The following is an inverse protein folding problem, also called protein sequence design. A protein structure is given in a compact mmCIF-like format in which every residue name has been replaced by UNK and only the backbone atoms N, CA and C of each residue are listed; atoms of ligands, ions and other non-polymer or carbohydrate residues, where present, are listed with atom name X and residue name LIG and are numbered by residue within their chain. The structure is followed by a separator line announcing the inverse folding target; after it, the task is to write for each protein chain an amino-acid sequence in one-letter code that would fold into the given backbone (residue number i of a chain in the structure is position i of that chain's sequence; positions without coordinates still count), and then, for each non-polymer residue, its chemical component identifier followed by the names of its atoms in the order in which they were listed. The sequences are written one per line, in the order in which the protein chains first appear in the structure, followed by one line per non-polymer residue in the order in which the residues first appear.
data_IF_789757598428
#
_entry.id   IF_789757598428
#
_cell.length_a   1.000
_cell.length_b   1.000
_cell.length_c   1.000
_cell.angle_alpha   90.00
_cell.angle_beta   90.00
_cell.angle_gamma   90.00
#
_symmetry.space_group_name_H-M   'P 1'
#
loop_
_entity.id
_entity.type
_entity.pdbx_description
1 polymer ?
#
# COMPACT_ATOMS: atom_id res chain seq x y z
N UNK A 1 -5.46 -10.08 -1.79
CA UNK A 1 -4.49 -9.14 -1.96
C UNK A 1 -3.56 -9.46 -2.83
N UNK A 2 -3.12 -9.35 -3.41
CA UNK A 2 -1.75 -9.84 -4.55
C UNK A 2 -1.39 -8.28 -4.72
N UNK A 3 0.36 -8.54 -4.18
CA UNK A 3 1.16 -7.47 -4.49
C UNK A 3 0.44 -6.34 -5.66
N UNK A 4 0.57 -7.12 -7.38
CA UNK A 4 -0.29 -6.24 -8.02
C UNK A 4 -1.21 -5.21 -7.98
N UNK A 5 -2.26 -6.11 -6.79
CA UNK A 5 -3.74 -5.44 -6.65
C UNK A 5 -3.68 -4.47 -5.85
N UNK A 6 -2.69 -4.09 -4.93
CA UNK A 6 -2.38 -3.14 -3.52
C UNK A 6 -1.87 -2.29 -4.42
N UNK A 7 -0.83 -2.37 -5.62
CA UNK A 7 -0.18 -1.72 -6.45
C UNK A 7 -1.22 -0.79 -7.28
N UNK A 8 -1.70 -1.51 -8.56
CA UNK A 8 -2.85 -0.80 -8.79
C UNK A 8 -3.85 0.17 -8.45
N UNK A 9 -4.32 -0.65 -6.89
CA UNK A 9 -4.85 0.40 -6.27
C UNK A 9 -4.39 1.68 -5.85
N UNK A 10 -3.59 1.98 -5.02
CA UNK A 10 -2.49 2.98 -4.94
C UNK A 10 -2.22 4.00 -5.87
N UNK A 11 -1.73 3.13 -7.07
CA UNK A 11 -1.53 4.22 -8.18
C UNK A 11 -2.51 4.66 -9.08
N UNK A 12 -3.92 4.07 -8.90
CA UNK A 12 -5.02 4.80 -9.46
C UNK A 12 -5.94 5.85 -7.81
N UNK A 13 -5.55 5.63 -6.97
CA UNK A 13 -6.17 5.80 -5.67
C UNK A 13 -5.22 6.83 -5.07
N UNK A 14 -4.15 6.96 -4.78
CA UNK A 14 -3.01 8.14 -4.27
C UNK A 14 -2.89 9.25 -4.25
N UNK A 15 -3.28 9.29 -5.76
CA UNK A 15 -2.72 10.89 -6.48
C UNK A 15 -3.36 11.82 -6.45
N UNK A 16 -5.07 11.56 -6.17
CA UNK A 16 -6.23 12.19 -5.95
C UNK A 16 -6.33 12.37 -4.65
N UNK A 17 -5.52 11.84 -3.80
CA UNK A 17 -5.31 12.16 -1.86
C UNK A 17 -4.66 13.49 -1.74
N UNK A 18 -5.09 13.86 -0.48
CA UNK A 18 -4.27 15.60 -0.24
C UNK A 18 -2.79 14.88 0.00
N UNK A 19 -2.10 15.81 -0.43
CA UNK A 19 -0.25 15.79 0.23
C UNK A 19 -0.32 15.22 1.28
N UNK A 20 1.16 14.79 1.69
CA UNK A 20 1.44 14.71 3.24
C UNK A 20 2.37 16.78 3.57
N UNK A 21 1.82 17.32 4.66
CA UNK A 21 2.13 18.53 4.80
C UNK A 21 3.56 18.43 5.11
N UNK A 22 3.87 17.04 6.69
CA UNK A 22 5.37 16.99 6.93
C UNK A 22 5.19 15.35 6.83
N UNK A 23 6.35 14.78 6.57
CA UNK A 23 7.00 13.60 6.36
C UNK A 23 6.46 12.36 7.66
N UNK A 24 6.34 13.27 8.90
CA UNK A 24 6.15 12.89 9.85
C UNK A 24 5.06 12.13 10.21
N UNK A 25 3.50 12.57 9.40
CA UNK A 25 2.38 12.37 9.08
C UNK A 25 2.86 10.27 8.40
N UNK A 26 1.58 9.68 8.87
CA UNK A 26 1.49 8.34 8.23
C UNK A 26 0.92 8.34 6.94
N UNK A 27 0.54 7.45 6.54
CA UNK A 27 -0.39 7.26 5.50
C UNK A 27 -1.06 5.84 5.84
N UNK A 28 -2.60 5.40 5.75
CA UNK A 28 -3.02 4.44 6.11
C UNK A 28 -3.46 4.30 5.01
N UNK A 29 -3.18 2.79 4.52
CA UNK A 29 -3.93 2.16 2.87
C UNK A 29 -4.63 0.64 3.51
N UNK A 30 -5.86 0.90 3.56
CA UNK A 30 -7.14 0.02 4.32
C UNK A 30 -6.94 -1.32 3.19
N UNK A 31 -6.92 -2.78 3.05
CA UNK A 31 -6.54 -3.61 2.32
C UNK A 31 -8.09 -4.88 2.63
N UNK A 32 -8.45 -5.75 2.26
CA UNK A 32 -9.52 -6.65 1.93
C UNK A 32 -8.30 -7.84 1.80
N UNK A 33 -8.61 -8.86 3.04
CA UNK A 33 -8.40 -10.31 2.91
C UNK A 33 -9.44 -11.12 2.59
N UNK A 34 -9.00 -11.88 1.27
CA UNK A 34 -9.39 -12.81 0.72
C UNK A 34 -9.52 -14.32 1.10
N UNK A 35 -10.16 -14.78 0.39
CA UNK A 35 -9.94 -16.57 1.50
C UNK A 35 -8.51 -16.97 0.87
N UNK A 36 -8.08 -16.36 -0.65
CA UNK A 36 -7.03 -17.07 -1.22
C UNK A 36 -5.45 -16.55 -0.68
N UNK A 37 -5.65 -15.24 0.18
CA UNK A 37 -4.68 -14.82 0.94
C UNK A 37 -4.51 -15.58 2.37
N UNK A 38 -5.21 -16.16 2.94
CA UNK A 38 -4.99 -17.56 3.71
C UNK A 38 -4.31 -18.64 3.94
N UNK A 39 -3.91 -18.85 4.88
CA UNK A 39 -2.85 -20.26 4.72
C UNK A 39 -3.69 -21.49 5.29
N UNK A 40 -2.90 -22.42 5.93
CA UNK A 40 -3.53 -23.23 5.78
C UNK A 40 -3.91 -23.65 7.58
N UNK A 41 -3.53 -22.57 8.02
CA UNK A 41 -3.49 -22.00 9.34
C UNK A 41 -5.06 -21.05 9.10
N UNK A 42 -5.79 -20.95 8.38
CA UNK A 42 -6.89 -20.21 8.61
C UNK A 42 -6.49 -18.50 8.77
N UNK A 43 -5.48 -17.86 8.13
CA UNK A 43 -4.90 -16.97 9.06
C UNK A 43 -4.09 -16.10 7.75
N UNK A 44 -4.12 -15.04 7.74
CA UNK A 44 -3.23 -14.47 6.35
C UNK A 44 -2.01 -14.61 6.67
N UNK A 45 -1.27 -15.37 5.08
CA UNK A 45 -0.08 -15.33 4.77
C UNK A 45 1.06 -14.53 5.57
N UNK A 46 1.77 -14.35 6.36
CA UNK A 46 2.98 -13.53 6.85
C UNK A 46 3.35 -13.29 5.81
N UNK A 47 3.85 -13.70 4.94
CA UNK A 47 4.29 -12.78 3.28
C UNK A 47 3.29 -11.66 2.65
N UNK A 48 1.96 -11.84 2.73
CA UNK A 48 1.04 -10.87 2.75
C UNK A 48 1.25 -9.39 3.33
N UNK A 49 1.90 -9.48 4.71
CA UNK A 49 2.15 -8.42 5.48
C UNK A 49 3.14 -7.64 4.57
N UNK A 50 4.16 -8.07 4.47
CA UNK A 50 4.85 -7.39 3.90
C UNK A 50 4.41 -6.83 2.52
N UNK A 51 3.95 -7.39 1.45
CA UNK A 51 3.02 -7.50 0.56
C UNK A 51 2.49 -5.58 0.56
N UNK A 52 1.32 -5.62 1.58
CA UNK A 52 0.82 -4.56 1.68
C UNK A 52 1.20 -3.63 2.83
N UNK A 53 2.30 -3.70 3.05
CA UNK A 53 3.40 -2.59 3.92
C UNK A 53 4.34 -1.95 2.41
N UNK A 54 4.66 -2.73 1.45
CA UNK A 54 5.03 -2.68 0.07
C UNK A 54 4.50 -1.13 -0.79
N UNK A 55 3.16 -1.97 -0.46
CA UNK A 55 1.96 -0.67 -0.92
C UNK A 55 1.53 0.43 -0.33
N UNK A 56 1.41 0.32 0.69
CA UNK A 56 1.43 1.54 1.41
C UNK A 56 2.95 2.53 1.86
N UNK A 57 4.10 1.71 1.13
CA UNK A 57 5.20 2.60 1.33
C UNK A 57 5.16 3.61 -0.04
N UNK A 58 4.65 3.18 -1.04
CA UNK A 58 4.59 3.37 -2.25
C UNK A 58 3.11 4.71 -2.06
N UNK A 59 2.16 4.89 -1.42
CA UNK A 59 1.26 5.62 -1.10
C UNK A 59 1.56 6.50 -0.53
N UNK A 60 2.77 6.82 0.53
CA UNK A 60 3.87 7.32 1.04
C UNK A 60 4.26 8.00 0.16
N UNK A 61 5.17 7.37 -0.59
CA UNK A 61 5.71 8.15 -1.44
C UNK A 61 5.35 8.77 -2.84
N UNK A 62 3.84 8.86 -3.09
CA UNK A 62 3.12 9.71 -4.27
C UNK A 62 2.66 10.73 -3.34
N UNK A 63 2.13 10.49 -2.22
CA UNK A 63 1.31 11.60 -1.41
C UNK A 63 2.45 12.54 -0.93
N UNK A 64 3.84 12.12 -0.54
CA UNK A 64 5.36 13.00 -0.17
C UNK A 64 5.43 13.87 -1.09
N UNK A 65 5.37 13.39 -2.59
CA UNK A 65 6.23 13.56 -3.47
C UNK A 65 7.05 13.29 -4.24
N UNK A 66 7.87 12.33 -3.34
CA UNK A 66 8.94 11.74 -3.67
C UNK A 66 9.50 10.83 -4.96
N UNK A 67 8.18 10.11 -5.34
CA UNK A 67 8.00 9.36 -6.73
C UNK A 67 8.51 10.41 -8.00
N UNK A 68 7.90 11.64 -7.50
CA UNK A 68 8.68 12.45 -8.94
C UNK A 68 9.48 12.96 -8.71
N UNK A 69 10.53 12.70 -8.06
CA UNK A 69 11.79 12.94 -7.66
C UNK A 69 13.22 12.43 -7.71
N UNK A 70 12.33 11.10 -7.65
CA UNK A 70 13.24 9.56 -7.96
C UNK A 70 13.02 9.44 -9.74
N UNK A 71 12.22 9.65 -10.48
CA UNK A 71 11.99 9.50 -11.78
C UNK A 71 12.91 10.76 -12.30
#
# INVERSE_FOLDING_TARGET
MNLYTGMLKVAVTEPFKPRLDRLEEGVEVAFRVWPLDLDVNLHMNNAKYIVAMEAARWAFLVRAGLLRRAL
#
